data_IF_927437018442
#
_entry.id   IF_927437018442
#
_cell.length_a   1.000
_cell.length_b   1.000
_cell.length_c   1.000
_cell.angle_alpha   90.00
_cell.angle_beta   90.00
_cell.angle_gamma   90.00
#
_symmetry.space_group_name_H-M   'P 1'
#
loop_
_entity.id
_entity.type
_entity.pdbx_description
1 polymer ?
#
# COMPACT_ATOMS: atom_id res chain seq x y z
N UNK A 1 15.15 -7.66 -18.56
CA UNK A 1 14.12 -6.76 -19.10
C UNK A 1 12.72 -7.07 -18.38
N UNK A 2 12.37 -8.64 -18.99
CA UNK A 2 10.56 -8.85 -18.78
C UNK A 2 10.53 -8.63 -17.08
N UNK A 3 11.18 -8.49 -15.92
CA UNK A 3 10.63 -8.39 -14.61
C UNK A 3 10.62 -6.90 -14.67
N UNK A 4 10.78 -5.93 -15.70
CA UNK A 4 10.94 -4.33 -15.72
C UNK A 4 9.28 -4.15 -16.52
N UNK A 5 9.26 -4.72 -17.71
CA UNK A 5 8.36 -4.45 -18.38
C UNK A 5 7.36 -4.89 -17.71
N UNK A 6 6.89 -5.65 -16.68
CA UNK A 6 5.77 -7.27 -16.20
C UNK A 6 5.26 -5.68 -14.98
N UNK A 7 6.26 -5.25 -14.21
CA UNK A 7 6.27 -3.63 -13.09
C UNK A 7 5.80 -2.67 -14.27
N UNK A 8 6.04 -2.78 -15.29
CA UNK A 8 5.62 -1.33 -16.07
C UNK A 8 3.94 -1.65 -16.23
N UNK A 9 3.46 -3.01 -17.29
CA UNK A 9 1.76 -3.76 -17.83
C UNK A 9 1.22 -3.49 -16.37
N UNK A 10 2.05 -4.02 -14.94
CA UNK A 10 0.63 -3.78 -13.85
C UNK A 10 0.85 -2.87 -13.53
N UNK A 11 1.52 -1.41 -13.39
CA UNK A 11 1.47 -0.45 -12.73
C UNK A 11 0.61 0.04 -14.19
N UNK A 12 0.48 0.09 -15.51
CA UNK A 12 -0.13 0.77 -16.45
C UNK A 12 -1.79 0.01 -15.95
N UNK A 13 -1.96 -1.22 -15.75
CA UNK A 13 -3.38 -2.00 -15.56
C UNK A 13 -3.87 -1.48 -14.61
N UNK A 14 -3.07 -1.08 -13.56
CA UNK A 14 -3.47 -0.06 -12.24
C UNK A 14 -4.02 1.00 -12.31
N UNK A 15 -3.61 2.02 -13.71
CA UNK A 15 -3.37 3.13 -13.77
C UNK A 15 -4.88 3.32 -14.77
N UNK A 16 -4.58 1.99 -15.99
CA UNK A 16 -5.98 2.17 -16.80
C UNK A 16 -7.49 2.49 -16.10
N UNK A 17 -8.12 2.04 -15.20
CA UNK A 17 -9.50 2.24 -14.52
C UNK A 17 -9.05 4.01 -13.89
N UNK A 18 -7.91 3.90 -13.18
CA UNK A 18 -8.27 5.58 -12.95
C UNK A 18 -8.20 6.73 -14.22
N UNK A 19 -7.62 6.29 -15.63
CA UNK A 19 -7.79 7.40 -16.40
C UNK A 19 -9.44 7.28 -17.02
N UNK A 20 -10.12 6.12 -17.10
CA UNK A 20 -11.74 5.96 -17.10
C UNK A 20 -12.29 6.83 -16.77
N UNK A 21 -12.45 6.02 -15.76
CA UNK A 21 -12.96 6.78 -14.62
C UNK A 21 -12.50 8.12 -12.71
N UNK A 22 -11.48 8.17 -13.56
CA UNK A 22 -10.64 8.94 -12.38
C UNK A 22 -11.62 10.78 -11.98
N UNK A 23 -12.31 11.30 -13.05
CA UNK A 23 -13.48 11.76 -12.55
C UNK A 23 -14.32 11.85 -11.86
N UNK A 24 -15.24 10.62 -11.99
CA UNK A 24 -16.43 9.93 -11.42
C UNK A 24 -15.40 9.49 -9.75
N UNK A 25 -14.65 8.92 -9.96
CA UNK A 25 -14.28 8.43 -8.70
C UNK A 25 -13.16 9.47 -7.61
N UNK A 26 -12.82 10.56 -8.37
CA UNK A 26 -12.59 11.66 -7.34
C UNK A 26 -13.47 12.51 -6.98
N UNK A 27 -14.40 12.72 -7.53
CA UNK A 27 -16.37 13.47 -7.26
C UNK A 27 -16.21 12.27 -5.61
N UNK A 28 -17.17 11.37 -6.35
CA UNK A 28 -17.37 9.97 -5.27
C UNK A 28 -16.04 9.90 -4.07
N UNK A 29 -14.66 10.04 -4.14
CA UNK A 29 -13.98 9.63 -3.05
C UNK A 29 -12.89 10.86 -2.49
N UNK A 30 -14.10 12.18 -2.52
CA UNK A 30 -13.66 13.55 -2.00
C UNK A 30 -13.77 13.54 -0.99
N UNK A 31 -12.47 13.84 -0.05
CA UNK A 31 -12.48 13.93 1.50
C UNK A 31 -13.99 14.16 1.75
N UNK A 32 -14.04 15.02 1.81
CA UNK A 32 -16.09 14.92 2.10
C UNK A 32 -16.83 13.85 2.05
N UNK A 33 -16.75 13.62 0.80
CA UNK A 33 -17.67 12.35 -0.15
C UNK A 33 -17.50 10.92 0.81
N UNK A 34 -16.05 10.78 0.87
CA UNK A 34 -15.68 9.60 1.54
C UNK A 34 -16.14 9.61 3.07
N UNK A 35 -16.14 10.82 4.17
CA UNK A 35 -16.57 10.96 5.17
C UNK A 35 -18.31 10.79 5.55
N UNK A 36 -18.82 11.37 4.45
CA UNK A 36 -20.22 11.08 4.44
C UNK A 36 -20.88 9.52 4.20
N UNK A 37 -19.72 8.84 2.81
CA UNK A 37 -20.00 7.55 2.80
C UNK A 37 -19.66 6.66 3.92
N UNK A 38 -18.76 6.79 4.52
CA UNK A 38 -18.29 5.86 5.77
C UNK A 38 -19.28 6.14 6.87
N UNK A 39 -19.49 7.46 7.00
CA UNK A 39 -20.59 7.68 8.23
C UNK A 39 -22.44 7.10 8.29
N UNK A 40 -22.56 6.61 7.08
CA UNK A 40 -23.37 6.37 6.44
C UNK A 40 -23.87 4.66 8.01
N UNK A 41 -22.99 3.96 7.24
CA UNK A 41 -22.74 2.98 7.99
C UNK A 41 -22.46 2.43 9.63
N UNK A 42 -22.92 3.71 10.01
CA UNK A 42 -22.46 3.86 11.84
C UNK A 42 -21.28 2.79 12.21
N UNK A 43 -21.52 2.16 13.41
CA UNK A 43 -21.12 0.95 13.51
C UNK A 43 -20.16 0.36 12.84
N UNK A 44 -20.34 -0.12 11.42
CA UNK A 44 -19.91 -0.94 10.49
C UNK A 44 -18.55 0.18 10.01
N UNK A 45 -18.81 1.31 9.63
CA UNK A 45 -17.74 1.97 9.16
C UNK A 45 -16.37 1.49 8.93
N UNK A 46 -15.63 1.25 10.25
CA UNK A 46 -14.81 0.63 10.10
C UNK A 46 -14.22 -0.56 9.16
N UNK A 47 -15.50 -1.44 9.41
CA UNK A 47 -15.12 -2.62 8.54
C UNK A 47 -15.49 -2.34 6.89
N UNK A 48 -15.92 -1.22 7.08
CA UNK A 48 -16.51 -0.86 5.13
C UNK A 48 -15.10 -0.19 4.68
N UNK A 49 -14.16 0.90 5.77
CA UNK A 49 -13.17 1.27 5.30
C UNK A 49 -11.74 0.13 5.30
N UNK A 50 -11.70 -0.79 5.74
CA UNK A 50 -10.91 -2.06 5.72
C UNK A 50 -11.41 -2.83 4.05
N UNK A 51 -12.84 -3.11 3.68
CA UNK A 51 -12.53 -3.60 2.71
C UNK A 51 -12.77 -2.82 1.35
N UNK A 52 -12.60 -0.93 1.33
CA UNK A 52 -12.59 -0.56 0.75
C UNK A 52 -10.69 -0.24 0.58
N UNK A 53 -10.01 -0.61 1.29
CA UNK A 53 -8.36 -0.74 1.12
C UNK A 53 -8.08 -1.94 0.55
N UNK A 54 -8.92 -3.10 1.08
CA UNK A 54 -8.61 -4.59 0.35
C UNK A 54 -8.64 -4.16 -1.08
N UNK A 55 -10.32 -3.63 -1.27
CA UNK A 55 -10.86 -3.50 -2.80
C UNK A 55 -9.65 -2.27 -3.77
N UNK A 56 -8.94 -1.55 -2.76
CA UNK A 56 -7.96 -0.72 -4.13
C UNK A 56 -7.01 -1.71 -4.62
N UNK A 57 -6.32 -2.82 -4.47
CA UNK A 57 -5.71 -3.84 -4.88
C UNK A 57 -6.24 -3.90 -6.64
N UNK A 58 -7.51 -4.12 -6.56
CA UNK A 58 -8.65 -4.44 -8.47
C UNK A 58 -9.11 -2.82 -8.29
N UNK A 59 -9.40 -1.65 -7.44
CA UNK A 59 -10.13 -0.65 -7.70
C UNK A 59 -9.10 0.57 -7.33
N UNK A 60 -9.03 1.73 -8.24
CA UNK A 60 -8.09 2.44 -8.55
C UNK A 60 -8.67 3.33 -6.90
N UNK A 61 -8.84 2.82 -6.13
CA UNK A 61 -9.75 3.63 -4.50
C UNK A 61 -8.17 4.66 -4.00
N UNK A 62 -8.72 6.13 -4.04
CA UNK A 62 -7.00 6.75 -3.35
C UNK A 62 -7.36 6.45 -1.72
N UNK A 63 -6.36 4.92 -1.35
CA UNK A 63 -6.30 4.97 -0.06
C UNK A 63 -5.62 5.68 0.88
N UNK A 64 -5.59 6.67 0.97
CA UNK A 64 -4.50 8.17 1.47
C UNK A 64 -5.89 8.79 2.23
N UNK A 65 -6.90 8.99 0.97
CA UNK A 65 -8.31 9.60 1.56
C UNK A 65 -9.16 8.93 2.55
N UNK A 66 -8.62 7.75 2.18
CA UNK A 66 -10.04 6.81 3.20
C UNK A 66 -9.43 6.54 4.47
N UNK A 67 -7.83 6.61 4.77
CA UNK A 67 -7.05 6.57 6.08
C UNK A 67 -7.83 7.95 6.36
N UNK A 68 -7.34 8.95 5.61
CA UNK A 68 -7.60 9.95 6.52
C UNK A 68 -8.66 10.54 6.59
N UNK A 69 -10.10 10.00 6.23
CA UNK A 69 -11.45 10.12 6.78
C UNK A 69 -11.94 8.98 7.63
N UNK A 70 -10.96 7.95 7.97
CA UNK A 70 -10.84 7.11 8.65
C UNK A 70 -10.19 7.98 10.15
N UNK A 71 -9.16 8.33 10.33
CA UNK A 71 -8.66 8.93 11.40
C UNK A 71 -9.82 10.27 11.86
N UNK A 72 -10.19 11.40 11.02
CA UNK A 72 -11.17 12.01 11.12
C UNK A 72 -12.54 11.59 12.10
N UNK A 73 -12.74 10.43 11.58
CA UNK A 73 -13.79 9.27 12.67
C UNK A 73 -13.52 9.25 13.57
N UNK A 74 -12.66 8.23 13.94
CA UNK A 74 -12.37 7.31 14.67
C UNK A 74 -10.94 8.29 15.30
N UNK A 75 -10.37 9.25 15.07
CA UNK A 75 -9.08 9.54 15.59
C UNK A 75 -8.19 9.24 15.25
N UNK A 76 -6.68 9.60 15.38
CA UNK A 76 -5.36 9.29 15.12
C UNK A 76 -4.95 8.01 15.43
N UNK A 77 -5.10 7.30 17.15
CA UNK A 77 -5.08 6.03 17.14
C UNK A 77 -5.95 4.97 16.61
N UNK A 78 -6.92 4.80 16.98
CA UNK A 78 -7.94 3.65 16.45
C UNK A 78 -8.29 4.02 14.89
N UNK A 79 -8.06 5.17 14.36
CA UNK A 79 -8.16 5.28 13.03
C UNK A 79 -7.20 5.10 12.50
N UNK A 80 -5.11 5.03 12.69
CA UNK A 80 -3.98 4.36 12.46
C UNK A 80 -4.26 3.10 12.27
N UNK A 81 -5.00 2.00 13.71
CA UNK A 81 -4.69 1.23 13.38
C UNK A 81 -5.50 0.25 12.18
N UNK A 82 -7.24 1.03 12.65
CA UNK A 82 -8.00 0.75 11.06
C UNK A 82 -7.54 0.70 9.64
N UNK A 83 -6.62 1.99 9.09
CA UNK A 83 -5.79 2.05 8.25
C UNK A 83 -4.86 1.07 7.81
N UNK A 84 -3.99 0.75 8.80
CA UNK A 84 -3.12 -0.28 8.60
C UNK A 84 -3.32 -1.61 9.08
N UNK A 85 -4.79 -2.37 9.71
CA UNK A 85 -4.73 -3.10 9.36
C UNK A 85 -5.67 -3.40 7.36
N UNK A 86 -6.60 -2.02 7.22
CA UNK A 86 -6.59 -2.33 5.86
C UNK A 86 -5.70 -2.52 5.00
N UNK A 87 -5.01 -1.19 4.72
CA UNK A 87 -3.34 -1.59 4.03
C UNK A 87 -2.52 -2.61 4.06
N UNK A 88 -2.23 -3.29 5.21
CA UNK A 88 -1.74 -4.39 5.22
C UNK A 88 -2.45 -5.90 4.83
N UNK A 89 -3.84 -6.06 4.89
CA UNK A 89 -4.39 -7.21 4.65
C UNK A 89 -4.57 -6.94 3.05
N UNK A 90 -4.68 -6.27 2.39
CA UNK A 90 -5.14 -5.41 0.99
C UNK A 90 -3.97 -6.00 0.34
N UNK A 91 -2.12 -5.58 1.11
CA UNK A 91 -1.18 -5.85 0.49
C UNK A 91 -0.86 -8.12 0.29
N UNK A 92 -1.20 -8.52 1.25
CA UNK A 92 -1.34 -9.72 2.08
C UNK A 92 -2.27 -10.76 0.78
N UNK A 93 -3.01 -9.86 0.39
CA UNK A 93 -4.06 -10.29 -0.54
C UNK A 93 -3.20 -10.43 -1.83
N UNK A 94 -2.73 -9.18 -2.20
CA UNK A 94 -2.32 -9.22 -3.49
C UNK A 94 -1.07 -10.16 -3.76
N UNK A 95 0.39 -10.36 -2.52
CA UNK A 95 0.71 -11.47 -2.54
C UNK A 95 0.39 -12.94 -2.61
N UNK A 96 -0.98 -12.97 -1.84
CA UNK A 96 -1.62 -14.19 -1.59
C UNK A 96 -2.00 -14.68 -3.17
N UNK A 97 -2.93 -13.92 -3.82
CA UNK A 97 -2.96 -13.98 -5.03
C UNK A 97 -2.60 -14.35 -5.84
N UNK A 98 -1.12 -13.91 -6.15
CA UNK A 98 0.01 -13.46 -7.29
C UNK A 98 1.20 -14.78 -6.96
N UNK A 99 0.76 -14.99 -5.90
CA UNK A 99 1.46 -16.94 -5.32
C UNK A 99 0.85 -17.81 -5.65
N UNK A 100 -0.54 -18.10 -5.30
CA UNK A 100 -1.37 -19.40 -6.09
C UNK A 100 -1.25 -18.82 -7.16
N UNK A 101 -0.75 -18.71 -8.29
CA UNK A 101 -0.42 -18.61 -9.67
C UNK A 101 0.59 -19.67 -9.76
N UNK A 102 1.65 -20.07 -8.71
CA UNK A 102 2.32 -20.80 -9.26
C UNK A 102 4.08 -20.45 -9.95
N UNK A 103 4.77 -21.31 -9.66
CA UNK A 103 6.28 -21.44 -9.71
C UNK A 103 6.66 -21.30 -11.58
N UNK A 104 5.76 -22.03 -12.29
CA UNK A 104 5.36 -22.70 -13.83
C UNK A 104 4.85 -21.34 -14.03
N UNK A 105 3.78 -20.50 -13.64
CA UNK A 105 3.66 -19.73 -14.60
C UNK A 105 4.55 -18.41 -13.99
N UNK A 106 4.81 -18.15 -13.29
CA UNK A 106 5.85 -16.99 -12.88
C UNK A 106 6.79 -17.23 -13.80
N UNK A 107 7.89 -18.40 -13.69
CA UNK A 107 8.53 -18.36 -14.76
C UNK A 107 8.55 -18.58 -16.54
N UNK A 108 7.17 -18.55 -16.67
CA UNK A 108 6.96 -18.51 -17.88
C UNK A 108 6.62 -17.74 -18.39
N UNK A 109 5.93 -16.08 -17.40
CA UNK A 109 6.18 -14.70 -17.68
C UNK A 109 6.99 -14.22 -17.86
N UNK A 110 7.84 -14.52 -16.93
CA UNK A 110 9.18 -13.37 -16.61
C UNK A 110 10.83 -14.11 -17.45
N UNK A 111 10.23 -15.28 -17.70
CA UNK A 111 11.47 -16.14 -18.21
C UNK A 111 12.93 -16.43 -17.33
N UNK A 112 13.37 -17.75 -17.03
CA UNK A 112 13.77 -18.29 -15.68
C UNK A 112 14.58 -17.34 -15.62
N UNK A 113 15.39 -16.73 -16.77
CA UNK A 113 17.03 -15.70 -16.27
C UNK A 113 16.21 -14.18 -15.10
N UNK A 114 14.89 -13.79 -15.42
CA UNK A 114 14.74 -12.52 -15.04
C UNK A 114 13.58 -12.93 -13.50
N UNK A 115 13.01 -14.25 -13.65
CA UNK A 115 12.37 -14.67 -12.90
C UNK A 115 13.38 -14.94 -11.10
N UNK A 116 14.91 -15.64 -11.62
CA UNK A 116 15.64 -16.25 -10.90
C UNK A 116 16.33 -14.81 -9.95
N UNK A 117 16.83 -13.35 -10.96
CA UNK A 117 16.89 -12.44 -10.41
C UNK A 117 16.13 -11.84 -9.61
N UNK A 118 14.96 -12.16 -9.66
CA UNK A 118 13.66 -11.18 -8.80
C UNK A 118 13.71 -12.48 -7.72
N UNK A 119 14.08 -13.50 -7.61
CA UNK A 119 14.40 -14.45 -6.46
C UNK A 119 15.11 -14.03 -5.81
N UNK A 120 16.77 -13.36 -6.07
CA UNK A 120 17.90 -13.18 -6.01
C UNK A 120 17.28 -11.82 -4.64
N UNK A 121 17.27 -11.18 -6.39
CA UNK A 121 16.57 -9.50 -5.27
C UNK A 121 16.09 -9.50 -4.08
N UNK A 122 14.36 -10.34 -4.13
CA UNK A 122 13.92 -10.60 -2.99
C UNK A 122 14.54 -10.83 -1.76
N UNK A 123 15.87 -11.66 -1.94
CA UNK A 123 16.80 -11.74 -0.73
C UNK A 123 17.33 -10.70 -0.27
N UNK A 124 18.11 -9.98 -0.76
CA UNK A 124 18.84 -8.81 -0.93
C UNK A 124 17.41 -7.45 0.06
N UNK A 125 16.90 -7.19 -1.03
CA UNK A 125 16.65 -5.71 -0.88
C UNK A 125 14.95 -5.88 -1.12
N UNK A 126 14.15 -6.98 -1.21
CA UNK A 126 12.79 -7.09 -1.40
C UNK A 126 12.01 -6.63 -0.07
N UNK A 127 12.35 -7.01 1.12
CA UNK A 127 11.84 -6.62 2.11
C UNK A 127 11.75 -5.32 1.94
N UNK A 128 12.75 -4.30 1.72
CA UNK A 128 12.64 -2.88 1.48
C UNK A 128 12.31 -2.15 0.49
N UNK A 129 12.12 -2.57 -0.87
CA UNK A 129 11.18 -2.54 -1.86
C UNK A 129 9.69 -2.63 -1.12
N UNK A 130 8.99 -3.67 -0.66
CA UNK A 130 7.72 -3.47 -0.22
C UNK A 130 7.39 -2.86 1.18
N UNK A 131 8.30 -2.31 1.93
CA UNK A 131 8.37 -1.10 2.96
C UNK A 131 8.04 0.23 2.19
N UNK A 132 8.97 0.75 1.44
CA UNK A 132 8.95 1.73 0.84
C UNK A 132 7.95 1.59 -0.50
N UNK A 133 7.78 0.82 -1.22
CA UNK A 133 6.34 0.80 -2.16
C UNK A 133 5.10 1.55 -1.40
N UNK A 134 4.90 1.21 0.14
CA UNK A 134 3.86 2.02 0.57
C UNK A 134 3.52 3.32 0.67
N UNK A 135 4.65 3.88 0.32
CA UNK A 135 4.61 5.41 0.18
C UNK A 135 4.64 6.03 -0.85
N UNK A 136 4.89 5.52 -2.26
CA UNK A 136 4.55 5.38 -3.44
C UNK A 136 3.11 5.50 -3.87
N UNK A 137 2.26 5.74 -4.82
CA UNK A 137 1.20 5.38 -5.46
C UNK A 137 1.47 4.51 -6.60
N UNK A 138 0.38 3.37 -6.73
CA UNK A 138 0.15 2.71 -7.47
C UNK A 138 1.42 1.33 -7.21
N UNK A 139 2.34 1.50 -6.69
CA UNK A 139 3.54 0.98 -6.02
C UNK A 139 3.01 -0.52 -5.32
N UNK A 140 2.52 -0.33 -4.41
CA UNK A 140 2.07 -1.29 -3.11
C UNK A 140 1.67 -2.43 -3.91
N UNK A 141 0.20 -2.16 -5.00
CA UNK A 141 -0.28 -3.33 -5.34
C UNK A 141 0.70 -4.14 -6.16
N UNK A 142 1.72 -3.70 -6.90
CA UNK A 142 2.51 -4.35 -8.09
C UNK A 142 4.06 -4.61 -7.35
N UNK A 143 4.17 -4.12 -6.20
CA UNK A 143 5.22 -4.62 -5.67
C UNK A 143 4.68 -5.62 -4.84
N UNK A 144 3.73 -6.14 -4.07
CA UNK A 144 3.24 -7.10 -3.50
C UNK A 144 2.72 -8.14 -4.73
N UNK A 145 2.02 -7.92 -5.75
CA UNK A 145 1.70 -9.12 -6.48
C UNK A 145 3.56 -9.53 -6.66
N UNK A 146 4.35 -8.61 -7.39
CA UNK A 146 5.24 -9.39 -7.94
C UNK A 146 6.04 -10.12 -6.69
N UNK A 147 6.34 -9.95 -5.29
CA UNK A 147 6.60 -10.46 -4.55
C UNK A 147 6.19 -11.85 -4.24
N UNK A 148 4.38 -12.01 -4.43
CA UNK A 148 4.01 -12.84 -4.41
C UNK A 148 4.56 -13.99 -5.82
N UNK A 149 4.36 -13.96 -7.02
CA UNK A 149 5.02 -14.12 -8.06
C UNK A 149 6.46 -14.94 -7.80
N UNK A 150 7.49 -14.02 -7.63
CA UNK A 150 8.88 -14.91 -7.37
C UNK A 150 8.77 -15.31 -6.02
N UNK A 151 7.77 -15.47 -5.25
CA UNK A 151 7.82 -16.44 -4.42
C UNK A 151 8.80 -15.78 -3.03
N UNK A 152 8.60 -14.86 -2.78
CA UNK A 152 8.86 -14.04 -1.51
C UNK A 152 9.35 -14.92 -0.28
N UNK A 153 9.96 -15.26 0.56
CA UNK A 153 9.36 -15.91 2.12
C UNK A 153 8.40 -14.98 2.94
N UNK A 154 6.78 -15.78 2.99
CA UNK A 154 5.92 -15.06 3.56
C UNK A 154 6.13 -14.30 4.44
N UNK A 155 6.94 -14.67 6.06
CA UNK A 155 7.27 -14.29 7.36
C UNK A 155 8.20 -12.73 7.01
N UNK A 156 9.49 -12.80 5.97
CA UNK A 156 9.88 -11.66 5.47
C UNK A 156 8.64 -10.86 4.70
N UNK A 157 7.92 -11.12 3.78
CA UNK A 157 6.60 -10.08 3.46
C UNK A 157 6.17 -9.35 4.38
N UNK A 158 5.25 -10.34 5.08
CA UNK A 158 4.35 -9.92 6.61
C UNK A 158 5.21 -8.81 7.24
N UNK A 159 6.44 -9.20 7.87
CA UNK A 159 7.28 -8.08 8.97
C UNK A 159 7.64 -6.90 7.74
N UNK A 160 7.89 -6.86 6.58
CA UNK A 160 8.22 -5.60 5.89
C UNK A 160 6.70 -5.01 5.28
N UNK A 161 5.82 -5.90 5.27
CA UNK A 161 4.44 -5.12 5.43
C UNK A 161 3.67 -4.30 6.42
N UNK A 162 4.09 -5.07 7.52
CA UNK A 162 3.81 -4.69 8.53
C UNK A 162 4.53 -3.39 9.28
N UNK A 163 5.61 -3.03 8.98
CA UNK A 163 6.52 -2.26 8.89
C UNK A 163 6.69 -0.91 8.27
N UNK A 164 5.18 -1.26 6.86
CA UNK A 164 5.53 -0.41 5.82
C UNK A 164 4.01 0.47 6.34
N UNK A 165 3.18 -0.63 6.49
CA UNK A 165 1.54 -0.08 6.51
C UNK A 165 1.41 0.32 7.67
N UNK A 166 1.92 0.10 9.20
CA UNK A 166 1.32 0.67 10.43
C UNK A 166 1.99 2.42 10.37
N UNK A 167 3.45 2.38 10.02
CA UNK A 167 3.51 4.20 10.01
C UNK A 167 2.56 4.57 9.10
N UNK A 168 2.58 4.28 8.09
CA UNK A 168 1.66 4.87 6.72
C UNK A 168 -0.08 5.12 7.41
N UNK A 169 -0.90 4.05 7.63
CA UNK A 169 -2.06 4.21 8.71
C UNK A 169 -1.83 5.46 9.76
N UNK A 170 -1.46 4.96 10.40
CA UNK A 170 -1.15 6.43 11.24
C UNK A 170 -0.66 7.71 10.97
N UNK A 171 0.42 7.86 10.24
CA UNK A 171 0.36 9.30 9.19
C UNK A 171 -0.97 9.75 8.94
N UNK A 172 -1.60 9.04 8.34
CA UNK A 172 -2.59 9.52 7.22
C UNK A 172 -3.91 9.87 8.26
N UNK A 173 -3.92 8.98 9.23
CA UNK A 173 -5.30 9.12 10.18
C UNK A 173 -5.15 10.37 11.29
N UNK A 174 -3.67 10.47 10.65
CA UNK A 174 -2.82 11.56 12.00
C UNK A 174 -3.68 13.26 11.07
N UNK A 175 -3.30 13.41 9.66
CA UNK A 175 -3.42 14.02 8.79
C UNK A 175 -4.87 14.27 8.94
N UNK A 176 -5.59 13.09 8.71
CA UNK A 176 -6.94 13.35 8.95
C UNK A 176 -7.78 13.91 9.72
N UNK A 177 -7.39 13.44 10.99
CA UNK A 177 -7.78 14.14 12.37
C UNK A 177 -7.44 15.84 12.66
N UNK A 178 -5.97 16.23 12.38
CA UNK A 178 -5.40 17.31 12.25
C UNK A 178 -5.75 18.11 11.34
N UNK A 179 -6.19 17.91 10.09
CA UNK A 179 -6.97 18.73 9.12
C UNK A 179 -8.09 19.47 9.28
N UNK A 180 -9.23 18.74 10.07
CA UNK A 180 -10.20 19.21 10.40
C UNK A 180 -9.97 21.07 10.73
N UNK A 181 -8.50 21.08 11.81
CA UNK A 181 -8.32 22.52 12.50
C UNK A 181 -7.35 22.93 11.73
N UNK A 182 -6.90 22.68 11.00
CA UNK A 182 -5.58 23.44 10.53
C UNK A 182 -5.26 22.60 8.55
N UNK A 183 -6.00 22.95 7.39
CA UNK A 183 -5.69 22.34 6.39
C UNK A 183 -4.25 22.45 5.81
N UNK A 184 -3.42 23.33 6.23
CA UNK A 184 -2.06 23.84 5.64
C UNK A 184 -1.01 22.80 6.32
N UNK A 185 -1.52 22.18 7.55
CA UNK A 185 -0.72 21.18 8.53
C UNK A 185 -1.13 20.03 8.12
N UNK A 186 -2.50 19.98 7.33
CA UNK A 186 -2.76 18.32 6.86
C UNK A 186 -1.85 17.66 5.49
N UNK A 187 -1.13 18.99 4.65
CA UNK A 187 -0.28 19.14 3.28
C UNK A 187 1.01 19.32 3.83
N UNK A 188 1.54 19.83 5.05
CA UNK A 188 2.98 19.94 5.51
C UNK A 188 2.91 18.29 6.27
N UNK A 189 2.21 17.83 6.75
CA UNK A 189 2.48 16.71 7.36
C UNK A 189 2.67 15.49 6.25
N UNK A 190 1.61 15.52 5.36
CA UNK A 190 1.28 14.74 4.26
C UNK A 190 2.64 14.43 3.12
N UNK A 191 3.05 15.79 3.14
CA UNK A 191 4.21 15.92 1.89
C UNK A 191 6.10 15.64 2.86
N UNK A 192 6.01 15.86 4.17
CA UNK A 192 6.75 15.73 4.97
C UNK A 192 7.43 14.50 5.77
N UNK A 193 6.21 13.97 6.10
CA UNK A 193 6.37 12.85 6.98
C UNK A 193 6.73 11.56 6.76
N UNK A 194 6.33 10.67 5.49
CA UNK A 194 6.99 9.96 4.59
C UNK A 194 8.27 10.11 4.65
N UNK A 195 8.76 11.05 4.31
CA UNK A 195 10.54 11.02 3.90
C UNK A 195 11.22 11.38 5.17
N UNK A 196 10.64 11.59 5.86
CA UNK A 196 11.08 11.47 7.42
C UNK A 196 10.97 10.13 7.99
N UNK A 197 10.04 9.91 8.39
CA UNK A 197 10.21 8.33 8.50
C UNK A 197 10.78 7.13 7.93
N UNK A 198 11.02 7.91 6.74
CA UNK A 198 11.89 6.49 5.64
C UNK A 198 13.21 7.13 6.07
N UNK A 199 13.99 8.14 6.39
CA UNK A 199 15.36 8.62 6.59
C UNK A 199 15.56 7.73 7.99
N UNK A 200 14.40 8.21 9.09
CA UNK A 200 14.59 7.42 10.58
C UNK A 200 15.01 5.87 10.21
N UNK A 201 14.46 5.00 9.49
CA UNK A 201 14.30 3.66 9.64
C UNK A 201 15.38 2.65 8.72
N UNK A 202 15.81 3.64 7.72
CA UNK A 202 16.81 3.23 6.99
C UNK A 202 18.18 2.86 7.61
N UNK A 203 18.40 3.49 9.01
CA UNK A 203 19.89 2.99 9.85
C UNK A 203 19.80 1.82 9.86
N UNK A 204 18.08 1.37 10.50
CA UNK A 204 17.99 0.23 11.38
C UNK A 204 17.75 -1.05 10.59
N UNK A 205 17.03 -0.70 9.18
CA UNK A 205 17.15 -2.10 7.67
C UNK A 205 18.25 -2.63 7.50
N UNK A 206 19.50 -1.21 7.09
CA UNK A 206 20.38 -1.69 6.63
C UNK A 206 21.62 -2.65 7.74
N UNK A 207 21.65 -2.11 8.97
CA UNK A 207 22.56 -2.93 9.81
C UNK A 207 22.02 -4.18 10.32
N UNK A 208 20.59 -4.49 9.98
CA UNK A 208 19.92 -6.14 10.27
C UNK A 208 19.88 -7.05 8.76
N UNK A 209 19.92 -6.34 7.83
CA UNK A 209 19.48 -6.65 6.06
C UNK A 209 21.06 -6.79 5.49
N UNK A 210 21.74 -5.94 5.60
CA UNK A 210 22.94 -5.76 4.49
C UNK A 210 23.88 -6.80 5.15
N UNK A 211 24.16 -7.61 5.84
CA UNK A 211 25.02 -8.34 6.33
C UNK A 211 24.37 -9.65 6.19
N UNK A 212 23.67 -10.60 5.05
CA UNK A 212 23.35 -11.72 4.59
C UNK A 212 23.39 -11.45 3.21
#
# INVERSE_FOLDING_TARGET
MRLFILFIILAVLVLIPFFIWGDALMTAFSEKGTITFLTQYGQWAWAVAILLLMADLFLPIPATIIMAAVGYIYGPVAGGIISAAGSFMGGVLGHGLCRIMGEKTARRILGEKDYERGVRLSGDIGGWLVVLSRWLPVFPEVVSCMAGLIRMRLVRFILAMACGSLPLGFTYAYIGHAGVDNPYLAVGLSAGLPPLIWLSIRPVFQKKWGKA
#
